data_IF_492447240908
#
_entry.id   IF_492447240908
#
_cell.length_a   1.000
_cell.length_b   1.000
_cell.length_c   1.000
_cell.angle_alpha   90.00
_cell.angle_beta   90.00
_cell.angle_gamma   90.00
#
_symmetry.space_group_name_H-M   'P 1'
#
loop_
_entity.id
_entity.type
_entity.pdbx_description
1 polymer ?
#
# COMPACT_ATOMS: atom_id res chain seq x y z
N UNK A 1 -16.95 -3.84 33.48
CA UNK A 1 -17.30 -4.34 31.90
C UNK A 1 -16.13 -4.62 31.71
N UNK A 2 -15.37 -5.57 31.13
CA UNK A 2 -13.96 -5.49 30.24
C UNK A 2 -14.38 -5.39 28.84
N UNK A 3 -13.16 -4.18 28.77
CA UNK A 3 -12.89 -4.32 26.78
C UNK A 3 -12.29 -5.09 26.73
N UNK A 4 -13.32 -5.57 25.49
CA UNK A 4 -12.43 -6.61 24.59
C UNK A 4 -11.36 -6.11 23.71
N UNK A 5 -10.01 -6.47 24.41
CA UNK A 5 -9.34 -5.97 23.34
C UNK A 5 -9.16 -6.93 21.77
N UNK A 6 -9.17 -5.73 20.63
CA UNK A 6 -9.08 -6.70 19.47
C UNK A 6 -7.80 -7.11 18.99
N UNK A 7 -7.63 -8.20 19.14
CA UNK A 7 -6.41 -9.18 18.73
C UNK A 7 -5.67 -8.83 17.61
N UNK A 8 -6.61 -7.64 16.39
CA UNK A 8 -5.37 -7.31 15.66
C UNK A 8 -4.48 -6.49 15.69
N UNK A 9 -4.67 -5.64 16.52
CA UNK A 9 -3.89 -4.80 17.82
C UNK A 9 -1.85 -5.21 18.14
N UNK A 10 -2.41 -6.37 18.02
CA UNK A 10 -1.37 -6.94 18.94
C UNK A 10 -0.19 -7.79 18.31
N UNK A 11 -0.52 -7.88 16.64
CA UNK A 11 0.42 -8.70 15.92
C UNK A 11 1.61 -7.71 14.85
N UNK A 12 1.60 -6.68 14.87
CA UNK A 12 2.20 -5.72 14.35
C UNK A 12 3.58 -5.70 15.20
N UNK A 13 3.88 -7.44 16.03
CA UNK A 13 5.78 -6.97 16.77
C UNK A 13 6.41 -7.91 15.56
N UNK A 14 6.93 -7.23 14.77
CA UNK A 14 8.11 -7.86 13.80
C UNK A 14 9.09 -7.84 15.05
N UNK A 15 9.76 -9.27 15.39
CA UNK A 15 10.99 -8.92 16.35
C UNK A 15 11.69 -7.90 16.11
N UNK A 16 12.40 -7.64 14.97
CA UNK A 16 13.27 -6.85 14.47
C UNK A 16 13.50 -5.62 14.57
N UNK A 17 12.09 -4.76 14.71
CA UNK A 17 11.99 -3.24 15.30
C UNK A 17 12.09 -2.44 16.28
N UNK A 18 13.41 -1.97 16.59
CA UNK A 18 14.24 -1.27 17.08
C UNK A 18 13.55 0.06 17.70
N UNK A 19 12.95 1.11 16.56
CA UNK A 19 11.82 1.64 16.79
C UNK A 19 10.86 1.46 17.95
N UNK A 20 10.03 0.57 18.05
CA UNK A 20 8.55 0.49 18.95
C UNK A 20 9.03 0.06 20.28
N UNK A 21 9.90 -0.16 21.02
CA UNK A 21 10.65 -0.58 22.21
C UNK A 21 10.07 0.43 23.24
N UNK A 22 9.41 1.77 22.87
CA UNK A 22 9.41 2.51 23.92
C UNK A 22 8.28 3.22 23.97
N UNK A 23 7.00 3.74 22.92
CA UNK A 23 6.22 3.80 22.35
C UNK A 23 4.50 3.96 23.45
N UNK A 24 4.58 4.42 24.40
CA UNK A 24 3.25 4.17 25.30
C UNK A 24 1.92 4.53 24.63
N UNK A 25 1.43 3.86 23.18
CA UNK A 25 0.30 4.73 22.36
C UNK A 25 -0.90 3.87 22.70
N UNK A 26 -1.91 4.27 23.97
CA UNK A 26 -3.02 4.08 24.49
C UNK A 26 -3.22 5.42 24.44
N UNK A 27 -4.37 5.40 22.96
CA UNK A 27 -5.48 6.72 22.97
C UNK A 27 -5.03 7.23 22.15
N UNK A 28 -4.22 7.25 21.19
CA UNK A 28 -3.53 7.64 20.29
C UNK A 28 -3.35 7.54 18.68
N UNK A 29 -4.80 7.03 18.61
CA UNK A 29 -4.85 5.68 16.99
C UNK A 29 -4.23 6.32 15.79
N UNK A 30 -4.17 7.63 15.81
CA UNK A 30 -3.88 9.04 14.56
C UNK A 30 -2.51 8.92 14.74
N UNK A 31 -1.44 8.48 15.40
CA UNK A 31 0.06 8.23 15.78
C UNK A 31 0.08 7.36 15.07
N UNK A 32 -0.52 6.01 15.66
CA UNK A 32 0.11 5.27 14.80
C UNK A 32 -0.84 4.61 13.49
N UNK A 33 -2.00 5.56 13.17
CA UNK A 33 -1.84 5.88 11.77
C UNK A 33 -0.80 6.18 10.88
N UNK A 34 -0.05 6.86 11.26
CA UNK A 34 1.00 7.97 10.63
C UNK A 34 2.15 7.35 11.03
N UNK A 35 2.48 6.88 11.78
CA UNK A 35 3.52 5.71 11.84
C UNK A 35 3.37 4.72 10.66
N UNK A 36 2.52 3.73 10.61
CA UNK A 36 2.16 2.80 9.99
C UNK A 36 2.30 3.52 8.12
N UNK A 37 1.70 4.47 7.61
CA UNK A 37 1.51 5.45 6.73
C UNK A 37 3.34 5.48 6.52
N UNK A 38 3.91 6.08 7.18
CA UNK A 38 5.69 6.70 7.42
C UNK A 38 6.26 5.22 6.56
N UNK A 39 6.21 4.31 7.51
CA UNK A 39 7.07 2.81 7.22
C UNK A 39 6.41 2.44 5.91
N UNK A 40 5.04 2.15 5.67
CA UNK A 40 5.02 1.64 4.74
C UNK A 40 5.36 2.69 2.63
N UNK A 41 5.51 4.12 3.45
CA UNK A 41 5.91 4.58 2.46
C UNK A 41 7.60 4.70 2.10
N UNK A 42 8.06 4.29 3.36
CA UNK A 42 9.70 4.25 3.04
C UNK A 42 9.68 2.79 2.55
N UNK A 43 8.65 1.90 2.97
CA UNK A 43 9.08 0.58 2.36
C UNK A 43 8.82 0.38 0.88
N UNK A 44 7.69 1.21 0.29
CA UNK A 44 7.36 1.05 -1.31
C UNK A 44 8.69 1.98 -1.27
N UNK A 45 9.12 3.38 -0.92
CA UNK A 45 10.65 3.79 -1.69
C UNK A 45 11.89 3.50 -1.80
N UNK A 46 11.87 1.90 -1.15
CA UNK A 46 12.91 1.20 -1.10
C UNK A 46 12.87 0.06 -2.05
N UNK A 47 11.87 -0.22 -2.82
CA UNK A 47 11.60 -1.32 -3.75
C UNK A 47 11.08 -0.26 -5.03
N UNK A 48 11.10 1.28 -5.39
CA UNK A 48 10.65 2.25 -6.36
C UNK A 48 11.83 2.92 -6.60
N UNK A 49 12.52 2.66 -7.87
CA UNK A 49 13.86 3.69 -8.28
C UNK A 49 13.42 4.73 -8.32
N UNK A 50 14.51 6.06 -8.07
CA UNK A 50 14.74 7.22 -7.75
C UNK A 50 13.12 8.17 -8.50
N UNK A 51 13.17 7.96 -9.87
CA UNK A 51 12.34 9.20 -10.12
C UNK A 51 10.88 8.62 -9.99
N UNK A 52 10.81 7.58 -9.20
CA UNK A 52 9.08 7.23 -9.29
C UNK A 52 8.95 7.44 -7.50
N UNK A 53 9.48 8.07 -6.92
CA UNK A 53 9.37 8.03 -4.97
C UNK A 53 8.19 8.61 -5.07
N UNK A 54 6.96 7.70 -3.47
CA UNK A 54 6.34 8.48 -3.24
C UNK A 54 6.76 9.38 -2.15
N UNK A 55 5.62 10.00 -2.00
CA UNK A 55 5.58 11.52 -0.91
C UNK A 55 4.13 11.57 -0.06
N UNK A 56 3.25 10.97 -1.06
CA UNK A 56 1.77 10.86 -0.72
C UNK A 56 1.39 10.05 -0.67
N UNK A 57 0.99 9.00 -0.33
CA UNK A 57 0.52 7.56 -1.24
C UNK A 57 -0.92 7.37 -1.78
N UNK A 58 -1.94 8.60 -1.07
CA UNK A 58 -3.10 8.83 -1.60
C UNK A 58 -3.14 9.37 -3.06
N UNK A 59 -2.10 10.23 -3.26
CA UNK A 59 -1.82 10.89 -4.45
C UNK A 59 -0.96 10.38 -5.42
N UNK A 60 0.25 9.83 -5.05
CA UNK A 60 1.17 9.57 -5.56
C UNK A 60 0.58 7.78 -6.38
N UNK A 61 0.13 6.68 -5.84
CA UNK A 61 -0.84 6.16 -6.44
C UNK A 61 -1.94 6.02 -7.44
N UNK A 62 -2.72 6.95 -7.15
CA UNK A 62 -3.93 7.27 -8.16
C UNK A 62 -3.86 7.25 -9.47
N UNK A 63 -2.59 7.14 -10.24
CA UNK A 63 -2.68 6.66 -11.77
C UNK A 63 -2.17 5.68 -11.88
N UNK A 64 -2.04 4.30 -10.99
CA UNK A 64 -1.58 3.26 -10.87
C UNK A 64 -0.21 2.76 -11.78
N UNK A 65 0.22 4.42 -12.02
CA UNK A 65 1.91 4.08 -12.66
C UNK A 65 3.02 3.52 -11.79
N UNK A 66 3.10 4.50 -10.31
CA UNK A 66 3.79 3.60 -9.16
C UNK A 66 3.45 2.45 -8.41
N UNK A 67 2.17 2.41 -8.55
CA UNK A 67 1.23 0.51 -8.24
C UNK A 67 2.11 -0.31 -8.95
N UNK A 68 2.01 -0.47 -10.48
CA UNK A 68 2.51 -1.06 -11.49
C UNK A 68 3.75 -1.31 -10.78
N UNK A 69 4.34 -0.13 -11.32
CA UNK A 69 6.37 -0.54 -10.96
C UNK A 69 6.89 -0.73 -9.48
N UNK A 70 5.87 -0.87 -8.28
CA UNK A 70 6.12 -1.77 -7.09
C UNK A 70 5.79 -3.15 -7.13
N UNK A 71 4.93 -3.65 -8.33
CA UNK A 71 4.12 -4.94 -8.21
C UNK A 71 5.48 -5.53 -9.07
N UNK A 72 5.98 -4.96 -10.07
CA UNK A 72 7.02 -5.09 -11.01
C UNK A 72 8.39 -5.56 -10.27
N UNK A 73 9.08 -4.53 -9.56
CA UNK A 73 9.50 -4.50 -8.08
C UNK A 73 9.50 -5.97 -7.62
N UNK A 74 8.43 -6.33 -6.97
CA UNK A 74 8.05 -7.21 -5.94
C UNK A 74 8.04 -8.33 -6.66
N UNK A 75 7.40 -8.96 -7.63
CA UNK A 75 7.17 -10.16 -8.84
C UNK A 75 9.32 -10.30 -9.58
N UNK A 76 9.84 -9.04 -9.43
CA UNK A 76 11.14 -9.20 -10.54
C UNK A 76 10.80 -9.61 -12.07
N UNK A 77 9.57 -9.57 -12.58
CA UNK A 77 9.31 -9.13 -14.09
C UNK A 77 8.12 -8.32 -13.92
N UNK A 78 7.93 -8.27 -15.60
CA UNK A 78 7.61 -7.04 -15.95
C UNK A 78 6.05 -7.63 -15.78
N UNK A 79 4.70 -6.70 -15.66
CA UNK A 79 3.64 -6.71 -15.71
C UNK A 79 2.75 -7.44 -17.40
N UNK A 80 1.71 -8.41 -17.12
CA UNK A 80 1.08 -8.81 -18.17
C UNK A 80 -0.19 -8.82 -17.99
N UNK A 81 -1.10 -7.76 -19.08
CA UNK A 81 -0.69 -7.08 -19.73
C UNK A 81 0.18 -5.98 -19.67
N UNK A 82 1.21 -5.32 -20.37
CA UNK A 82 1.63 -4.45 -20.50
C UNK A 82 0.57 -2.40 -19.66
N UNK A 83 0.98 -2.19 -18.76
CA UNK A 83 0.36 -1.31 -18.33
C UNK A 83 1.30 0.24 -18.93
N UNK A 84 0.16 1.44 -18.55
CA UNK A 84 0.12 2.26 -18.92
C UNK A 84 1.13 3.84 -18.81
N UNK A 85 2.81 3.68 -18.77
CA UNK A 85 3.63 4.45 -18.70
C UNK A 85 3.27 6.15 -18.72
N UNK A 86 2.20 6.47 -19.19
CA UNK A 86 2.02 7.95 -19.59
C UNK A 86 0.81 7.76 -19.55
N UNK A 87 0.02 7.60 -18.42
CA UNK A 87 -1.93 7.86 -18.76
C UNK A 87 -2.10 9.42 -18.66
N UNK A 88 -3.26 9.35 -19.92
CA UNK A 88 -4.02 10.59 -19.42
C UNK A 88 -5.09 10.84 -19.01
N UNK A 89 -6.20 9.89 -18.96
CA UNK A 89 -7.46 9.84 -18.53
C UNK A 89 -8.06 9.07 -17.31
N UNK A 90 -9.04 9.20 -16.62
CA UNK A 90 -9.04 8.37 -15.49
C UNK A 90 -8.80 6.83 -16.31
N UNK A 91 -9.44 6.34 -17.16
CA UNK A 91 -9.63 5.01 -17.98
C UNK A 91 -8.11 4.58 -17.86
N UNK A 92 -7.36 4.93 -18.00
CA UNK A 92 -5.60 4.78 -18.45
C UNK A 92 -4.95 4.29 -16.66
N UNK A 93 -6.24 5.19 -15.63
CA UNK A 93 -5.76 5.37 -14.32
C UNK A 93 -6.22 4.17 -13.57
N UNK A 94 -7.59 3.41 -14.44
CA UNK A 94 -8.49 2.40 -13.87
C UNK A 94 -7.42 0.95 -14.67
N UNK A 95 -7.25 1.36 -15.70
CA UNK A 95 -6.57 0.37 -16.30
C UNK A 95 -5.02 0.03 -15.92
N UNK A 96 -4.34 0.77 -15.29
CA UNK A 96 -3.31 0.60 -14.56
C UNK A 96 -3.49 -0.18 -13.35
N UNK A 97 -4.04 0.28 -12.69
CA UNK A 97 -4.44 -0.10 -11.06
C UNK A 97 -4.99 -1.92 -11.23
N UNK A 98 -6.03 -1.66 -12.21
CA UNK A 98 -6.74 -3.31 -12.13
C UNK A 98 -5.65 -4.27 -12.41
N UNK A 99 -4.73 -3.74 -13.76
CA UNK A 99 -3.25 -4.76 -13.97
C UNK A 99 -2.94 -4.78 -12.98
N UNK A 100 -2.08 -3.72 -11.97
CA UNK A 100 -1.42 -4.13 -10.44
C UNK A 100 -2.33 -5.47 -9.87
N UNK A 101 -3.76 -4.88 -9.20
CA UNK A 101 -4.45 -5.28 -8.28
C UNK A 101 -4.26 -7.13 -9.22
N UNK A 102 -4.88 -7.53 -10.37
CA UNK A 102 -4.55 -9.11 -11.19
C UNK A 102 -3.74 -9.41 -11.37
N UNK A 103 -2.36 -8.75 -10.85
CA UNK A 103 -1.22 -9.27 -10.95
C UNK A 103 -0.77 -9.61 -9.39
N UNK A 104 -1.26 -8.82 -8.31
CA UNK A 104 -0.74 -9.06 -6.90
C UNK A 104 -1.76 -10.34 -6.50
N UNK A 105 -3.36 -10.44 -7.02
CA UNK A 105 -3.92 -11.87 -6.74
C UNK A 105 -3.47 -13.05 -7.48
N UNK A 106 -3.18 -12.76 -8.69
CA UNK A 106 -2.13 -13.83 -9.17
C UNK A 106 -0.99 -14.74 -8.41
N UNK A 107 -0.19 -13.73 -7.82
CA UNK A 107 0.50 -14.19 -6.87
C UNK A 107 0.29 -15.14 -5.46
N UNK A 108 -1.21 -14.76 -5.40
CA UNK A 108 -1.74 -15.89 -4.62
C UNK A 108 -1.62 -14.38 -3.12
N UNK A 109 -1.79 -13.20 -2.61
CA UNK A 109 -1.41 -12.38 -2.43
C UNK A 109 -3.04 -11.73 -2.03
N UNK A 110 -3.42 -12.11 -0.86
CA UNK A 110 -5.00 -11.62 -0.65
C UNK A 110 -5.02 -10.36 -0.26
N UNK A 111 -5.76 -9.76 -1.56
CA UNK A 111 -5.77 -8.51 -0.85
C UNK A 111 -6.91 -8.15 0.00
N UNK A 112 -6.81 -8.03 1.10
CA UNK A 112 -7.55 -7.85 2.31
C UNK A 112 -7.91 -6.40 2.51
N UNK A 113 -9.29 -5.86 2.44
CA UNK A 113 -9.28 -4.63 2.19
C UNK A 113 -9.09 -3.76 0.92
N UNK A 114 -8.67 -4.37 0.29
CA UNK A 114 -8.22 -3.61 -1.23
C UNK A 114 -9.19 -3.94 -1.94
N UNK A 115 -10.50 -3.34 -1.68
CA UNK A 115 -11.44 -3.23 -2.94
C UNK A 115 -12.75 -2.78 -3.08
N UNK A 116 -12.92 -1.75 -4.27
CA UNK A 116 -14.03 -1.01 -5.17
C UNK A 116 -15.26 -0.01 -4.09
N UNK A 117 -14.55 -0.27 -2.74
CA UNK A 117 -15.58 0.53 -1.76
C UNK A 117 -15.17 2.46 -2.24
N UNK A 118 -14.15 2.32 -2.59
CA UNK A 118 -13.63 3.99 -2.29
C UNK A 118 -13.99 4.77 -3.94
N UNK A 119 -14.93 4.49 -4.75
CA UNK A 119 -15.53 4.24 -5.74
C UNK A 119 -16.90 4.93 -5.80
N UNK A 120 -17.95 3.79 -4.78
CA UNK A 120 -19.23 3.97 -4.65
C UNK A 120 -19.63 4.64 -3.62
N UNK A 121 -19.41 5.83 -3.17
CA UNK A 121 -19.96 6.59 -2.40
C UNK A 121 -19.53 8.00 -2.78
N UNK A 122 -20.36 8.51 -3.70
CA UNK A 122 -20.24 9.44 -4.42
C UNK A 122 -22.26 10.29 -4.36
#
# INVERSE_FOLDING_TARGET
>A
MEGKISHSGLLARSPEGHAARGMQIKGNEDVWVEIQANTFRNWVNEHLPQNLRVADLSQDLCTGVRLCALVEALRGHPLKPAWNKRPANQHHYLENVTTALNAIEQDGVKLVNIGKTIFSTG
#
